data_IF_691022976282
#
_entry.id   IF_691022976282
#
_cell.length_a   1.000
_cell.length_b   1.000
_cell.length_c   1.000
_cell.angle_alpha   90.00
_cell.angle_beta   90.00
_cell.angle_gamma   90.00
#
_symmetry.space_group_name_H-M   'P 1'
#
loop_
_entity.id
_entity.type
_entity.pdbx_description
1 polymer ?
#
# COMPACT_ATOMS: atom_id res chain seq x y z
N UNK A 1 -8.30 18.40 -12.15
CA UNK A 1 -7.71 19.60 -11.52
C UNK A 1 -6.91 18.64 -11.03
N UNK A 2 -5.70 18.83 -11.52
CA UNK A 2 -4.71 18.14 -11.06
C UNK A 2 -3.14 19.12 -11.37
N UNK A 3 -3.14 19.79 -10.04
CA UNK A 3 -2.22 20.87 -10.02
C UNK A 3 -0.71 20.70 -10.36
N UNK A 4 -0.09 20.06 -9.70
CA UNK A 4 1.02 18.98 -8.97
C UNK A 4 1.43 18.08 -9.08
N UNK A 5 2.88 17.47 -9.65
CA UNK A 5 3.23 16.32 -9.85
C UNK A 5 2.74 15.32 -8.28
N UNK A 6 3.03 15.87 -7.10
CA UNK A 6 2.37 14.64 -6.01
C UNK A 6 1.10 14.54 -6.10
N UNK A 7 -0.18 15.76 -6.77
CA UNK A 7 -1.05 15.11 -6.67
C UNK A 7 -1.50 13.98 -7.79
N UNK A 8 -0.75 14.02 -8.99
CA UNK A 8 -0.72 12.84 -10.15
C UNK A 8 -0.36 11.70 -9.69
N UNK A 9 0.71 11.75 -8.79
CA UNK A 9 1.13 10.34 -8.45
C UNK A 9 0.38 10.19 -7.73
N UNK A 10 -0.30 10.77 -6.80
CA UNK A 10 -1.18 10.00 -5.68
C UNK A 10 -2.86 9.54 -6.45
N UNK A 11 -3.47 10.44 -7.53
CA UNK A 11 -4.45 9.88 -8.32
C UNK A 11 -3.63 8.95 -9.14
N UNK A 12 -2.76 8.69 -9.14
CA UNK A 12 -2.27 7.56 -10.58
C UNK A 12 -2.23 6.28 -9.67
N UNK A 13 -1.68 6.58 -8.71
CA UNK A 13 -1.54 5.13 -7.42
C UNK A 13 -2.70 4.44 -7.15
N UNK A 14 -4.11 5.65 -6.51
CA UNK A 14 -5.44 5.38 -6.15
C UNK A 14 -5.58 4.81 -7.43
N UNK A 15 -6.22 5.40 -8.95
CA UNK A 15 -6.61 4.69 -10.02
C UNK A 15 -5.77 3.09 -9.99
N UNK A 16 -4.80 2.69 -10.22
CA UNK A 16 -4.36 1.33 -10.45
C UNK A 16 -4.66 0.50 -9.41
N UNK A 17 -4.80 0.94 -7.99
CA UNK A 17 -5.28 -0.22 -7.26
C UNK A 17 -6.71 -0.16 -7.09
N UNK A 18 -7.43 0.73 -8.16
CA UNK A 18 -8.82 0.64 -7.94
C UNK A 18 -9.16 -0.42 -9.36
N UNK A 19 -8.17 -0.33 -10.41
CA UNK A 19 -8.18 -0.69 -11.52
C UNK A 19 -7.64 -2.45 -10.86
N UNK A 20 -6.73 -3.12 -10.34
CA UNK A 20 -6.26 -3.86 -9.72
C UNK A 20 -7.70 -4.76 -9.24
N UNK A 21 -8.45 -3.98 -8.33
CA UNK A 21 -9.77 -4.63 -7.62
C UNK A 21 -10.27 -5.13 -8.46
N UNK A 22 -10.51 -4.03 -9.10
CA UNK A 22 -11.72 -4.61 -11.04
C UNK A 22 -11.31 -5.94 -11.14
N UNK A 23 -9.74 -5.89 -11.34
CA UNK A 23 -9.06 -7.20 -12.39
C UNK A 23 -9.27 -8.70 -10.98
N UNK A 24 -9.40 -8.42 -10.29
CA UNK A 24 -9.46 -9.68 -8.84
C UNK A 24 -11.08 -9.81 -9.46
N UNK A 25 -11.96 -9.19 -9.40
CA UNK A 25 -13.59 -9.25 -9.88
C UNK A 25 -13.84 -9.54 -10.87
N UNK A 26 -13.32 -9.72 -12.13
CA UNK A 26 -13.06 -10.00 -13.07
C UNK A 26 -12.84 -11.50 -13.08
N UNK A 27 -11.30 -11.46 -12.42
CA UNK A 27 -10.35 -12.75 -12.55
C UNK A 27 -11.41 -13.89 -11.76
N UNK A 28 -12.01 -13.76 -10.79
CA UNK A 28 -13.40 -14.80 -10.13
C UNK A 28 -14.30 -15.10 -10.76
N UNK A 29 -14.54 -14.14 -11.67
CA UNK A 29 -15.96 -14.49 -12.49
C UNK A 29 -15.62 -15.32 -14.07
N UNK A 30 -14.17 -14.83 -14.25
CA UNK A 30 -13.67 -15.78 -15.63
C UNK A 30 -13.44 -16.88 -14.69
N UNK A 31 -12.66 -16.99 -13.67
CA UNK A 31 -12.48 -18.33 -13.27
C UNK A 31 -13.56 -19.72 -13.39
N UNK A 32 -14.54 -18.88 -12.79
CA UNK A 32 -15.92 -19.80 -12.91
C UNK A 32 -15.99 -20.54 -14.04
N UNK A 33 -15.74 -19.54 -15.05
CA UNK A 33 -16.13 -20.38 -16.51
C UNK A 33 -15.12 -20.71 -17.26
N UNK A 34 -13.47 -20.45 -16.85
CA UNK A 34 -12.71 -21.27 -17.72
C UNK A 34 -11.15 -21.49 -16.70
N UNK A 35 -11.00 -22.01 -16.53
CA UNK A 35 -10.07 -22.80 -15.66
C UNK A 35 -8.63 -22.57 -16.05
N UNK A 36 -8.32 -22.85 -17.09
CA UNK A 36 -7.14 -22.93 -17.90
C UNK A 36 -6.53 -22.58 -18.26
N UNK A 37 -7.04 -20.85 -18.71
CA UNK A 37 -7.26 -18.95 -18.56
C UNK A 37 -6.27 -18.29 -17.64
N UNK A 38 -7.15 -18.96 -16.07
CA UNK A 38 -6.42 -17.86 -14.93
C UNK A 38 -5.02 -18.30 -14.39
N UNK A 39 -4.60 -19.46 -14.66
CA UNK A 39 -2.82 -19.69 -13.42
C UNK A 39 -2.00 -18.33 -13.70
N UNK A 40 -2.11 -18.12 -15.04
CA UNK A 40 -1.21 -16.94 -15.17
C UNK A 40 -0.98 -15.72 -14.66
N UNK A 41 -2.68 -15.20 -15.49
CA UNK A 41 -3.18 -14.32 -15.23
C UNK A 41 -3.29 -13.83 -13.38
N UNK A 42 -3.44 -14.65 -12.64
CA UNK A 42 -3.56 -14.58 -11.13
C UNK A 42 -2.39 -14.75 -10.57
N UNK A 43 -1.04 -15.43 -11.14
CA UNK A 43 0.25 -15.03 -10.93
C UNK A 43 0.69 -13.75 -10.96
N UNK A 44 -0.07 -13.36 -12.14
CA UNK A 44 0.70 -11.99 -12.85
C UNK A 44 0.09 -10.93 -11.69
N UNK A 45 -1.26 -10.96 -11.57
CA UNK A 45 -1.88 -10.48 -10.54
C UNK A 45 -1.24 -10.52 -9.16
N UNK A 46 -1.08 -11.24 -8.17
CA UNK A 46 -0.21 -11.92 -7.21
C UNK A 46 0.77 -10.94 -6.71
N UNK A 47 1.55 -10.83 -8.16
CA UNK A 47 3.26 -10.24 -8.20
C UNK A 47 2.61 -9.19 -8.28
N UNK A 48 1.69 -8.29 -9.08
CA UNK A 48 1.49 -6.63 -9.30
C UNK A 48 0.77 -6.41 -7.85
N UNK A 49 0.02 -6.69 -7.27
CA UNK A 49 -0.42 -6.46 -5.92
C UNK A 49 0.37 -6.66 -4.83
N UNK A 50 1.26 -7.57 -4.23
CA UNK A 50 2.15 -7.84 -3.80
C UNK A 50 3.48 -6.33 -3.33
N UNK A 51 3.77 -6.00 -4.66
CA UNK A 51 4.61 -4.83 -5.40
C UNK A 51 4.09 -4.06 -5.11
N UNK A 52 2.81 -3.62 -5.40
CA UNK A 52 2.26 -2.57 -6.26
C UNK A 52 1.62 -1.86 -4.19
N UNK A 53 1.37 -2.76 -3.14
CA UNK A 53 1.38 -2.76 -1.60
C UNK A 53 2.40 -2.59 -1.28
N UNK A 54 3.51 -3.17 -1.38
CA UNK A 54 4.24 -2.99 -0.33
C UNK A 54 5.05 -1.28 -0.55
N UNK A 55 5.40 -0.91 -1.99
CA UNK A 55 5.48 0.23 -2.28
C UNK A 55 4.66 1.30 -1.80
N UNK A 56 3.30 1.43 -1.91
CA UNK A 56 2.44 1.96 -1.86
C UNK A 56 2.43 2.52 -0.34
N UNK A 57 2.60 1.32 0.50
CA UNK A 57 2.29 1.53 2.49
C UNK A 57 3.93 2.63 2.33
N UNK A 58 5.40 2.05 1.63
CA UNK A 58 6.20 2.50 2.42
C UNK A 58 6.57 3.95 1.51
N UNK A 59 6.47 3.95 0.51
CA UNK A 59 6.20 5.24 -0.15
C UNK A 59 4.84 6.14 -0.33
N UNK A 60 4.85 6.69 0.52
CA UNK A 60 3.23 6.99 1.00
C UNK A 60 3.78 8.59 0.45
N UNK A 61 2.70 8.57 -1.18
CA UNK A 61 2.46 9.65 -1.68
C UNK A 61 1.26 10.78 -1.30
N UNK A 62 0.66 10.79 -0.24
CA UNK A 62 -0.09 11.10 0.10
C UNK A 62 0.64 12.32 1.30
N UNK A 63 1.75 11.76 1.60
CA UNK A 63 2.72 12.77 2.66
C UNK A 63 2.71 14.44 1.81
N UNK A 64 2.90 14.21 0.64
CA UNK A 64 2.87 15.69 0.04
C UNK A 64 1.96 16.44 -0.63
N UNK A 65 0.73 15.78 0.12
CA UNK A 65 -0.42 16.81 -0.11
C UNK A 65 -1.39 17.20 1.26
N UNK A 66 -1.52 18.27 0.92
CA UNK A 66 -2.81 18.77 2.40
C UNK A 66 -3.54 18.04 2.42
N UNK A 67 -4.19 17.69 3.50
CA UNK A 67 -5.57 16.81 4.45
C UNK A 67 -6.50 17.11 3.52
N UNK A 68 -7.50 18.45 3.38
CA UNK A 68 -8.24 18.85 2.63
C UNK A 68 -8.21 18.26 1.12
N UNK A 69 -7.04 18.52 0.30
CA UNK A 69 -6.61 18.35 -1.07
C UNK A 69 -6.77 17.21 -1.14
N UNK A 70 -6.04 15.97 -0.20
CA UNK A 70 -6.28 14.58 -0.36
C UNK A 70 -7.56 13.92 -0.06
N UNK A 71 -8.31 14.74 0.55
CA UNK A 71 -9.75 14.20 0.76
C UNK A 71 -10.40 14.37 -0.31
N UNK A 72 -10.29 15.58 -0.90
CA UNK A 72 -11.25 16.11 -2.39
C UNK A 72 -10.38 14.71 -3.34
N UNK A 73 -9.23 14.66 -3.63
CA UNK A 73 -8.82 13.61 -4.62
C UNK A 73 -9.05 12.52 -4.48
N UNK A 74 -9.51 11.86 -3.10
CA UNK A 74 -9.82 10.40 -2.72
C UNK A 74 -10.93 10.32 -3.06
N UNK A 75 -12.64 11.04 -3.01
CA UNK A 75 -13.91 10.80 -2.62
C UNK A 75 -14.01 11.12 -4.32
N UNK A 76 -13.50 11.65 -5.24
CA UNK A 76 -13.77 12.00 -6.75
C UNK A 76 -13.56 10.84 -6.98
N UNK A 77 -11.91 9.83 -6.77
CA UNK A 77 -11.40 8.72 -7.83
C UNK A 77 -12.69 7.46 -7.15
N UNK A 78 -13.08 7.57 -5.58
CA UNK A 78 -13.84 6.48 -5.40
C UNK A 78 -15.22 6.67 -6.59
N UNK A 79 -15.72 7.82 -6.24
CA UNK A 79 -16.82 7.98 -6.86
C UNK A 79 -17.12 7.82 -8.46
N UNK A 80 -15.83 8.16 -8.56
CA UNK A 80 -15.66 8.06 -10.42
C UNK A 80 -15.53 6.86 -10.91
N UNK A 81 -14.77 5.46 -9.64
CA UNK A 81 -14.70 4.38 -10.21
C UNK A 81 -15.90 3.19 -9.39
N UNK A 82 -16.79 4.05 -9.29
CA UNK A 82 -18.27 3.39 -8.50
C UNK A 82 -17.70 2.47 -6.92
N UNK A 83 -17.13 3.15 -6.42
CA UNK A 83 -16.02 2.00 -5.45
C UNK A 83 -17.70 0.96 -4.45
N UNK A 84 -18.13 1.32 -4.72
CA UNK A 84 -19.56 0.81 -3.84
C UNK A 84 -19.83 -0.58 -4.72
N UNK A 85 -19.81 -0.59 -6.07
CA UNK A 85 -19.72 -1.76 -6.79
C UNK A 85 -19.11 -2.39 -6.18
N UNK A 86 -17.67 -2.12 -6.11
CA UNK A 86 -16.39 -3.24 -5.87
C UNK A 86 -16.69 -3.55 -4.65
N UNK A 87 -16.87 -2.50 -3.58
CA UNK A 87 -17.07 -3.12 -1.82
C UNK A 87 -18.27 -4.23 -1.79
N UNK A 88 -19.87 -4.00 -2.99
CA UNK A 88 -20.44 -4.80 -2.83
C UNK A 88 -20.41 -6.25 -3.55
N UNK A 89 -19.66 -6.35 -4.86
CA UNK A 89 -19.18 -7.46 -5.37
C UNK A 89 -18.43 -8.46 -4.70
N UNK A 90 -17.39 -7.31 -3.85
CA UNK A 90 -16.37 -8.34 -3.50
C UNK A 90 -17.08 -9.30 -2.11
N UNK A 91 -17.88 -8.19 -1.42
CA UNK A 91 -18.55 -9.09 -0.49
C UNK A 91 -19.33 -10.19 -0.46
N UNK A 92 -20.19 -9.88 -2.06
CA UNK A 92 -20.63 -11.25 -2.16
C UNK A 92 -20.15 -12.81 -2.87
N UNK A 93 -19.04 -12.15 -3.17
CA UNK A 93 -17.98 -12.93 -3.77
C UNK A 93 -17.50 -13.73 -2.55
N UNK A 94 -17.65 -13.51 -1.29
CA UNK A 94 -17.26 -14.47 -0.23
C UNK A 94 -18.29 -15.02 0.31
N UNK A 95 -19.13 -14.13 0.79
CA UNK A 95 -20.71 -14.37 0.93
C UNK A 95 -21.60 -15.36 0.53
N UNK A 96 -21.62 -14.99 -0.60
CA UNK A 96 -22.92 -15.85 -1.34
C UNK A 96 -22.52 -15.43 -3.31
N UNK A 97 -21.59 -16.94 -3.42
CA UNK A 97 -20.39 -17.11 -5.04
C UNK A 97 -21.95 -16.97 -5.93
N UNK A 98 -23.15 -17.72 -5.80
CA UNK A 98 -24.36 -17.64 -6.96
C UNK A 98 -24.78 -15.86 -7.02
N UNK A 99 -25.01 -15.16 -5.78
CA UNK A 99 -25.54 -13.83 -5.93
C UNK A 99 -24.58 -13.17 -6.83
N UNK A 100 -22.67 -13.20 -6.41
CA UNK A 100 -21.76 -12.87 -7.19
C UNK A 100 -21.70 -12.98 -8.84
N UNK A 101 -21.81 -14.14 -9.01
CA UNK A 101 -22.14 -14.23 -10.22
C UNK A 101 -22.93 -13.92 -10.93
N UNK A 102 -23.94 -14.00 -10.58
CA UNK A 102 -25.80 -13.36 -11.43
C UNK A 102 -25.52 -11.47 -10.91
N UNK A 103 -24.40 -11.22 -10.05
CA UNK A 103 -24.95 -9.90 -10.12
C UNK A 103 -23.97 -8.68 -10.90
N UNK A 104 -22.66 -9.84 -10.99
CA UNK A 104 -21.82 -9.53 -11.99
C UNK A 104 -22.08 -9.23 -13.46
N UNK A 105 -22.83 -10.57 -13.64
CA UNK A 105 -23.22 -10.67 -15.29
C UNK A 105 -23.76 -9.19 -15.75
N UNK A 106 -25.22 -8.95 -14.60
CA UNK A 106 -26.49 -8.11 -14.33
C UNK A 106 -25.58 -6.36 -15.12
N UNK A 107 -24.44 -6.44 -14.09
CA UNK A 107 -23.59 -5.08 -14.12
C UNK A 107 -22.80 -4.94 -15.00
N UNK A 108 -22.91 -5.64 -15.92
CA UNK A 108 -21.55 -6.06 -16.55
C UNK A 108 -20.67 -4.94 -17.35
N UNK A 109 -22.12 -4.59 -18.04
CA UNK A 109 -21.80 -3.15 -19.08
C UNK A 109 -21.11 -1.80 -18.36
N UNK A 110 -21.99 -1.67 -17.19
CA UNK A 110 -21.51 -0.57 -16.46
C UNK A 110 -19.77 -0.58 -15.49
N UNK A 111 -20.06 -2.20 -15.75
CA UNK A 111 -18.15 -2.25 -14.59
C UNK A 111 -17.53 -2.26 -16.33
N UNK A 112 -17.63 -2.45 -17.13
CA UNK A 112 -17.07 -2.41 -18.34
C UNK A 112 -16.64 -0.91 -18.93
N UNK A 113 -17.77 -0.20 -18.62
CA UNK A 113 -17.53 0.98 -19.17
C UNK A 113 -16.79 1.81 -18.17
N UNK A 114 -16.79 1.77 -16.88
CA UNK A 114 -15.97 2.40 -15.78
C UNK A 114 -15.20 2.09 -15.96
N UNK A 115 -14.24 0.58 -15.93
CA UNK A 115 -12.88 0.28 -16.36
C UNK A 115 -12.14 0.79 -17.61
N UNK A 116 -13.01 0.86 -19.24
CA UNK A 116 -13.08 1.64 -20.30
C UNK A 116 -12.30 3.02 -19.86
N UNK A 117 -12.93 3.53 -18.82
CA UNK A 117 -13.20 5.29 -18.50
C UNK A 117 -11.84 5.25 -17.91
N UNK A 118 -11.35 4.64 -17.12
CA UNK A 118 -10.72 4.07 -16.29
C UNK A 118 -9.16 4.36 -16.80
N UNK A 119 -9.24 3.60 -17.51
CA UNK A 119 -7.77 3.19 -18.55
C UNK A 119 -7.77 4.18 -19.34
N UNK A 120 -8.40 4.99 -19.83
CA UNK A 120 -8.34 6.14 -20.72
C UNK A 120 -8.19 7.04 -19.56
N UNK A 121 -8.63 7.38 -18.54
CA UNK A 121 -7.90 8.58 -17.65
C UNK A 121 -6.59 8.09 -16.74
N UNK A 122 -5.83 6.83 -16.64
CA UNK A 122 -4.65 6.41 -16.42
C UNK A 122 -3.82 6.88 -17.46
N UNK A 123 -4.26 6.85 -18.96
CA UNK A 123 -3.34 6.95 -19.57
C UNK A 123 -3.18 8.23 -19.81
N UNK A 124 -4.39 9.19 -19.80
CA UNK A 124 -4.04 10.56 -19.54
C UNK A 124 -3.39 11.04 -18.69
N UNK A 125 -3.38 10.76 -17.67
CA UNK A 125 -2.29 11.20 -16.58
C UNK A 125 -0.53 10.39 -16.74
N UNK A 126 -0.76 9.32 -17.47
CA UNK A 126 0.39 9.10 -17.67
C UNK A 126 1.29 9.44 -18.90
N UNK A 127 0.64 10.65 -19.36
CA UNK A 127 1.03 11.47 -20.32
C UNK A 127 1.82 12.62 -19.87
N UNK A 128 1.53 12.75 -18.59
CA UNK A 128 2.14 13.85 -17.77
C UNK A 128 3.48 12.80 -16.88
N UNK A 129 4.08 13.79 -16.02
CA UNK A 129 5.73 13.41 -15.49
C UNK A 129 4.85 13.03 -14.37
N UNK A 130 4.94 11.77 -14.21
CA UNK A 130 4.70 10.71 -12.88
C UNK A 130 6.12 9.98 -12.21
N UNK A 131 5.95 9.36 -11.13
CA UNK A 131 6.99 8.53 -10.55
C UNK A 131 7.66 7.75 -11.12
N UNK A 132 8.90 7.30 -11.91
CA UNK A 132 8.90 6.27 -12.65
C UNK A 132 8.67 4.85 -12.70
N UNK A 133 8.26 4.36 -11.18
CA UNK A 133 7.79 3.14 -11.07
C UNK A 133 6.39 3.32 -11.30
N UNK A 134 5.53 3.94 -11.44
CA UNK A 134 4.06 4.06 -11.44
C UNK A 134 3.59 4.44 -12.76
N UNK A 135 4.82 5.19 -14.03
CA UNK A 135 4.57 5.37 -14.86
C UNK A 135 5.04 3.85 -15.82
N UNK A 136 5.84 3.01 -15.51
CA UNK A 136 5.80 1.80 -15.75
C UNK A 136 4.94 0.41 -15.40
N UNK A 137 4.02 0.80 -14.49
CA UNK A 137 3.05 0.29 -13.75
C UNK A 137 1.77 0.63 -14.19
N UNK A 138 1.76 1.85 -14.98
CA UNK A 138 1.11 2.05 -15.46
C UNK A 138 0.67 1.70 -17.17
N UNK A 139 1.81 1.36 -18.19
CA UNK A 139 1.65 0.22 -19.51
C UNK A 139 1.48 -1.17 -19.20
N UNK A 140 1.74 -1.27 -17.96
CA UNK A 140 1.52 -3.04 -17.32
C UNK A 140 -0.17 -3.30 -16.86
N UNK A 141 -0.57 -2.62 -16.02
CA UNK A 141 -1.64 -2.43 -15.68
C UNK A 141 -2.93 -2.06 -16.94
N UNK A 142 -2.29 -1.27 -17.94
CA UNK A 142 -3.62 -1.16 -19.03
C UNK A 142 -3.75 -2.40 -19.84
N UNK A 143 -2.34 -2.66 -19.98
CA UNK A 143 -2.28 -4.28 -21.01
C UNK A 143 -3.24 -5.35 -20.47
N UNK A 144 -2.13 -5.61 -19.14
CA UNK A 144 -3.28 -6.87 -18.07
C UNK A 144 -4.56 -6.80 -18.51
N UNK A 145 -5.23 -5.66 -18.12
CA UNK A 145 -6.32 -5.26 -17.86
C UNK A 145 -6.70 -5.08 -19.62
N UNK A 146 -6.46 -4.88 -20.74
CA UNK A 146 -7.36 -5.64 -21.83
C UNK A 146 -6.91 -7.01 -22.16
N UNK A 147 -6.29 -7.18 -21.96
CA UNK A 147 -5.95 -8.91 -22.06
C UNK A 147 -7.69 -9.62 -21.28
N UNK A 148 -7.50 -9.40 -19.96
CA UNK A 148 -8.97 -9.65 -19.19
C UNK A 148 -10.48 -9.63 -19.28
N UNK A 149 -10.56 -8.45 -20.16
CA UNK A 149 -11.42 -7.75 -20.62
C UNK A 149 -11.94 -8.40 -21.72
N UNK A 150 -11.17 -8.71 -22.82
CA UNK A 150 -11.09 -10.14 -23.88
C UNK A 150 -11.49 -11.71 -23.41
N UNK A 151 -11.01 -12.05 -22.30
CA UNK A 151 -11.34 -12.76 -21.78
C UNK A 151 -13.03 -13.37 -21.20
N UNK A 152 -12.92 -12.19 -20.20
CA UNK A 152 -13.97 -11.51 -19.31
C UNK A 152 -15.29 -11.89 -20.74
N UNK A 153 -15.25 -11.00 -22.17
CA UNK A 153 -16.46 -10.78 -23.08
C UNK A 153 -16.80 -11.96 -23.22
N UNK A 154 -15.82 -13.43 -23.54
CA UNK A 154 -15.93 -14.70 -23.92
C UNK A 154 -16.93 -15.20 -22.55
N UNK A 155 -16.72 -14.99 -20.96
CA UNK A 155 -17.15 -15.75 -20.41
C UNK A 155 -18.54 -15.13 -20.15
N UNK A 156 -18.97 -13.53 -20.42
CA UNK A 156 -20.43 -13.10 -20.13
C UNK A 156 -21.03 -13.80 -21.22
N UNK A 157 -21.04 -14.07 -23.01
CA UNK A 157 -21.31 -14.72 -23.69
C UNK A 157 -21.96 -16.13 -23.06
N UNK A 158 -20.78 -16.86 -22.39
CA UNK A 158 -21.20 -17.97 -21.98
C UNK A 158 -22.17 -18.20 -21.14
N UNK A 159 -22.26 -17.03 -20.03
CA UNK A 159 -23.10 -16.96 -19.33
C UNK A 159 -24.60 -16.33 -19.74
N UNK A 160 -24.84 -15.41 -20.62
CA UNK A 160 -26.20 -15.35 -20.93
C UNK A 160 -26.90 -16.19 -21.96
N UNK A 161 -26.13 -17.56 -22.41
CA UNK A 161 -26.61 -18.73 -23.00
C UNK A 161 -26.56 -19.94 -22.13
N UNK A 162 -26.84 -19.62 -20.94
CA UNK A 162 -27.21 -20.69 -20.01
C UNK A 162 -28.58 -19.93 -19.32
N UNK A 163 -29.22 -21.77 -19.58
CA UNK A 163 -30.74 -21.12 -18.98
C UNK A 163 -30.42 -21.52 -17.20
N UNK A 164 -31.59 -21.16 -16.45
CA UNK A 164 -31.32 -21.20 -15.05
C UNK A 164 -30.98 -22.60 -14.56
N UNK A 165 -31.30 -23.69 -15.24
CA UNK A 165 -31.13 -25.08 -14.85
C UNK A 165 -29.88 -25.30 -15.36
N UNK A 166 -29.17 -24.96 -15.97
CA UNK A 166 -27.69 -25.23 -16.76
C UNK A 166 -26.80 -24.65 -15.66
N UNK A 167 -27.29 -23.07 -15.67
CA UNK A 167 -26.71 -22.72 -14.80
C UNK A 167 -26.37 -23.15 -13.65
N UNK A 168 -27.56 -23.53 -12.66
CA UNK A 168 -27.48 -24.08 -10.98
C UNK A 168 -26.62 -25.23 -11.38
N UNK A 169 -26.74 -26.38 -12.75
CA UNK A 169 -25.84 -27.58 -12.17
C UNK A 169 -23.71 -27.10 -12.43
N UNK A 170 -23.88 -25.99 -13.41
CA UNK A 170 -22.51 -26.09 -13.73
C UNK A 170 -21.93 -24.89 -12.37
N UNK A 171 -22.73 -23.92 -11.59
CA UNK A 171 -22.58 -23.68 -10.24
C UNK A 171 -22.05 -24.27 -9.18
N UNK A 172 -22.78 -25.65 -9.26
CA UNK A 172 -23.07 -26.61 -7.68
C UNK A 172 -21.35 -27.34 -7.93
N UNK A 173 -21.27 -27.81 -9.53
CA UNK A 173 -19.81 -28.38 -9.95
C UNK A 173 -18.54 -27.33 -9.96
N UNK A 174 -18.93 -25.78 -10.19
CA UNK A 174 -17.75 -24.76 -9.94
C UNK A 174 -17.63 -24.25 -8.80
N UNK A 175 -18.37 -23.87 -7.92
CA UNK A 175 -18.45 -22.59 -7.02
C UNK A 175 -17.05 -22.75 -6.05
N UNK A 176 -16.74 -23.51 -5.85
CA UNK A 176 -15.37 -23.86 -5.19
C UNK A 176 -14.41 -23.02 -6.19
N UNK A 177 -14.11 -22.66 -7.03
CA UNK A 177 -13.25 -22.30 -8.22
C UNK A 177 -13.12 -20.63 -7.71
N UNK A 178 -14.09 -20.17 -6.92
CA UNK A 178 -14.25 -18.89 -6.92
C UNK A 178 -13.33 -18.04 -5.94
N UNK A 179 -13.08 -19.47 -5.15
CA UNK A 179 -12.38 -19.52 -4.03
C UNK A 179 -10.80 -19.70 -3.75
N UNK A 180 -10.59 -20.35 -5.34
CA UNK A 180 -9.16 -20.35 -6.02
C UNK A 180 -8.60 -18.58 -5.93
N UNK A 181 -9.04 -17.73 -6.32
CA UNK A 181 -8.88 -16.37 -6.06
C UNK A 181 -8.48 -16.00 -4.84
N UNK A 182 -8.21 -16.31 -4.15
CA UNK A 182 -7.30 -15.73 -3.09
C UNK A 182 -6.42 -14.71 -2.78
N UNK A 183 -7.14 -13.64 -3.45
CA UNK A 183 -6.77 -12.02 -3.52
C UNK A 183 -8.14 -11.28 -2.74
N UNK A 184 -7.20 -10.20 -1.99
CA UNK A 184 -8.26 -8.93 -2.19
C UNK A 184 -7.42 -7.73 -1.93
N UNK A 185 -8.08 -6.67 -2.46
CA UNK A 185 -7.20 -5.24 -2.12
C UNK A 185 -8.11 -4.50 -1.62
N UNK A 186 -7.47 -3.87 0.17
CA UNK A 186 -8.25 -2.68 0.18
C UNK A 186 -8.10 -1.61 0.03
N UNK A 187 -9.08 -0.70 -0.39
CA UNK A 187 -8.90 0.57 -0.84
C UNK A 187 -9.23 1.73 0.08
N UNK A 188 -8.07 1.52 1.02
CA UNK A 188 -8.08 2.68 2.22
C UNK A 188 -7.22 3.71 1.99
N UNK A 189 -7.26 5.24 2.59
CA UNK A 189 -6.24 6.08 2.70
C UNK A 189 -5.95 5.97 4.10
N UNK A 190 -4.78 5.41 4.70
CA UNK A 190 -4.99 5.07 6.10
C UNK A 190 -4.40 6.67 6.58
N UNK A 191 -3.74 7.57 5.91
CA UNK A 191 -3.80 8.72 6.60
C UNK A 191 -5.10 9.79 6.67
N UNK A 192 -6.24 9.55 5.64
CA UNK A 192 -7.50 10.01 6.45
C UNK A 192 -7.80 9.60 7.27
N UNK A 193 -7.97 7.88 7.18
CA UNK A 193 -8.36 7.33 8.41
C UNK A 193 -7.65 7.65 9.83
N UNK A 194 -6.33 8.08 9.84
CA UNK A 194 -5.72 8.35 10.81
C UNK A 194 -5.73 10.01 11.39
N UNK A 195 -6.01 10.88 10.56
CA UNK A 195 -6.35 12.26 10.75
C UNK A 195 -7.78 12.35 11.43
N UNK A 196 -8.53 11.66 11.06
CA UNK A 196 -9.83 11.89 11.04
C UNK A 196 -9.63 11.13 12.74
N UNK A 197 -9.05 10.42 13.68
CA UNK A 197 -9.43 9.89 14.41
C UNK A 197 -8.44 11.03 15.48
N UNK A 198 -7.95 11.21 14.79
CA UNK A 198 -6.45 12.54 15.75
C UNK A 198 -7.67 13.53 15.64
N UNK A 199 -8.41 13.70 15.23
CA UNK A 199 -9.46 15.34 15.17
C UNK A 199 -10.14 14.89 15.99
N UNK A 200 -11.35 13.71 16.18
CA UNK A 200 -11.93 13.54 17.12
C UNK A 200 -11.16 13.02 18.57
N UNK A 201 -10.33 12.33 18.48
CA UNK A 201 -9.45 12.29 19.52
C UNK A 201 -8.32 13.50 20.41
N UNK A 202 -8.65 14.34 19.32
CA UNK A 202 -7.46 15.66 19.92
C UNK A 202 -8.95 16.07 20.96
N UNK A 203 -10.24 16.75 20.23
CA UNK A 203 -11.15 17.54 20.84
C UNK A 203 -11.67 17.07 21.87
N UNK A 204 -11.70 15.69 22.00
CA UNK A 204 -11.87 15.29 23.06
C UNK A 204 -11.13 14.74 24.51
N UNK A 205 -9.43 15.00 24.45
CA UNK A 205 -8.67 15.16 24.97
C UNK A 205 -8.30 16.32 25.78
N UNK A 206 -8.40 17.83 24.42
CA UNK A 206 -7.98 19.29 24.79
C UNK A 206 -9.43 19.48 25.59
N UNK A 207 -10.27 19.44 25.89
CA UNK A 207 -11.19 20.04 26.78
C UNK A 207 -10.99 19.37 28.07
N UNK A 208 -10.57 18.12 28.21
CA UNK A 208 -10.56 17.36 29.68
C UNK A 208 -8.98 18.01 29.88
N UNK A 209 -7.85 18.15 29.42
CA UNK A 209 -6.73 18.53 29.91
C UNK A 209 -6.36 20.22 30.44
N UNK A 210 -7.57 21.01 29.25
CA UNK A 210 -7.32 22.23 30.07
C UNK A 210 -8.55 21.99 31.40
N UNK A 211 -9.48 21.53 31.65
CA UNK A 211 -10.45 21.84 33.02
C UNK A 211 -9.10 20.93 33.97
N UNK A 212 -8.53 20.16 33.29
CA UNK A 212 -7.21 19.60 34.24
C UNK A 212 -6.33 20.17 34.80
N UNK A 213 -5.65 21.12 33.72
CA UNK A 213 -5.33 22.39 34.28
C UNK A 213 -5.38 23.11 35.18
N UNK A 214 -6.50 23.92 35.23
CA UNK A 214 -7.20 24.24 35.89
C UNK A 214 -7.35 24.13 37.26
N UNK A 215 -7.86 22.49 37.70
CA UNK A 215 -7.32 21.84 38.66
C UNK A 215 -6.28 22.04 39.70
N UNK A 216 -5.53 21.99 38.39
CA UNK A 216 -3.92 21.77 39.04
C UNK A 216 -3.22 23.43 39.70
N UNK A 217 -3.75 23.89 39.20
CA UNK A 217 -3.83 26.03 39.38
C UNK A 217 -4.84 25.99 40.61
N UNK A 218 -5.87 25.14 41.04
CA UNK A 218 -6.75 25.60 42.37
C UNK A 218 -7.98 26.15 41.96
N UNK A 219 -8.40 26.34 40.61
CA UNK A 219 -9.48 26.97 39.82
C UNK A 219 -10.54 25.44 39.83
N UNK A 220 -12.01 26.49 40.04
CA UNK A 220 -13.09 25.95 39.67
C UNK A 220 -13.06 24.66 38.19
N UNK A 221 -12.71 23.51 38.71
CA UNK A 221 -12.68 22.63 37.35
C UNK A 221 -14.39 21.43 37.51
N UNK A 222 -14.64 21.28 36.16
CA UNK A 222 -15.85 20.62 35.68
C UNK A 222 -15.44 19.42 36.04
N UNK A 223 -14.35 18.68 36.12
CA UNK A 223 -14.11 17.17 36.22
C UNK A 223 -14.33 16.33 38.03
N UNK A 224 -14.55 15.11 37.93
CA UNK A 224 -15.03 14.63 38.68
C UNK A 224 -13.57 13.58 39.56
N UNK A 225 -14.15 13.47 40.45
CA UNK A 225 -12.86 12.82 41.35
C UNK A 225 -12.29 11.74 40.49
N UNK A 226 -13.17 10.79 39.35
CA UNK A 226 -12.63 9.62 38.28
C UNK A 226 -12.12 10.07 37.17
N UNK A 227 -12.42 11.06 37.02
CA UNK A 227 -12.16 12.02 35.41
C UNK A 227 -10.81 12.43 36.07
N UNK A 228 -10.74 13.33 37.47
CA UNK A 228 -9.44 14.00 37.53
C UNK A 228 -8.26 12.61 37.42
N UNK A 229 -8.16 11.38 37.80
CA UNK A 229 -7.48 10.57 37.89
C UNK A 229 -6.98 10.10 36.74
N UNK A 230 -8.07 9.96 35.97
CA UNK A 230 -7.94 9.29 34.50
C UNK A 230 -7.30 10.14 33.42
N UNK A 231 -7.76 11.41 33.82
CA UNK A 231 -6.96 12.62 32.83
C UNK A 231 -5.41 12.86 33.41
N UNK A 232 -5.24 13.05 34.61
CA UNK A 232 -3.42 12.79 35.23
C UNK A 232 -2.81 11.79 34.13
N UNK A 233 -3.58 10.55 34.44
CA UNK A 233 -2.62 9.57 33.77
C UNK A 233 -2.48 10.13 32.04
N UNK A 234 -3.29 10.33 31.62
CA UNK A 234 -3.73 10.95 30.29
C UNK A 234 -2.75 12.05 30.09
N UNK A 235 -2.41 13.22 31.03
CA UNK A 235 -1.92 14.56 30.93
C UNK A 235 -0.32 13.68 31.08
N UNK A 236 0.35 13.00 32.36
CA UNK A 236 1.40 12.30 32.21
C UNK A 236 1.68 11.80 31.15
N UNK A 237 0.91 10.57 30.55
CA UNK A 237 1.23 9.97 29.44
C UNK A 237 1.19 10.60 27.84
N UNK A 238 1.03 11.90 28.04
CA UNK A 238 1.06 12.26 26.78
C UNK A 238 0.99 13.81 27.06
N UNK A 239 0.97 14.74 27.54
CA UNK A 239 1.32 16.19 27.21
C UNK A 239 2.50 16.71 28.33
N UNK A 240 2.82 15.91 29.19
CA UNK A 240 4.05 16.33 30.07
C UNK A 240 5.18 16.40 29.19
N UNK A 241 5.60 17.41 28.36
CA UNK A 241 6.20 17.26 27.01
C UNK A 241 7.64 18.13 27.09
N UNK A 242 8.27 18.33 28.71
CA UNK A 242 9.49 19.45 28.81
C UNK A 242 8.94 20.39 27.84
N UNK A 243 8.26 21.28 27.98
CA UNK A 243 8.28 22.79 27.34
C UNK A 243 8.53 22.63 25.79
N UNK A 244 8.48 21.31 25.01
CA UNK A 244 8.13 21.36 23.44
C UNK A 244 6.73 21.53 22.84
N UNK A 245 6.89 22.45 22.04
CA UNK A 245 5.77 23.26 21.76
C UNK A 245 5.21 21.97 20.44
N UNK A 246 4.05 22.30 20.56
CA UNK A 246 2.74 20.93 19.06
C UNK A 246 4.04 21.05 17.82
N UNK A 247 4.07 21.95 17.22
CA UNK A 247 4.97 21.54 16.38
C UNK A 247 6.14 21.19 16.38
N UNK A 248 7.25 20.87 17.33
CA UNK A 248 8.35 20.09 17.72
C UNK A 248 7.88 18.62 17.81
N UNK A 249 6.70 18.41 18.72
CA UNK A 249 6.08 17.20 18.93
C UNK A 249 5.67 16.98 17.15
N UNK A 250 5.03 17.49 16.99
CA UNK A 250 4.88 16.60 15.33
C UNK A 250 5.77 17.15 14.59
N UNK A 251 6.80 17.43 14.80
CA UNK A 251 8.08 17.08 13.84
C UNK A 251 8.53 15.75 14.41
N UNK A 252 8.49 15.41 15.47
CA UNK A 252 9.54 14.15 16.08
C UNK A 252 8.10 13.27 15.80
N UNK A 253 7.08 13.36 16.08
CA UNK A 253 6.04 11.84 15.02
C UNK A 253 5.96 11.63 13.95
N UNK A 254 6.28 12.74 13.22
CA UNK A 254 6.45 12.71 11.49
C UNK A 254 7.73 11.79 11.47
N UNK A 255 9.18 12.37 11.91
CA UNK A 255 9.97 11.61 11.55
C UNK A 255 9.85 10.07 12.24
N UNK A 256 9.35 9.92 13.47
CA UNK A 256 9.44 8.57 13.95
C UNK A 256 9.06 7.38 12.64
N UNK A 257 7.69 7.86 12.09
CA UNK A 257 6.50 7.44 11.37
C UNK A 257 7.30 7.33 9.64
N UNK A 258 7.78 8.24 9.58
CA UNK A 258 8.29 8.35 7.82
C UNK A 258 9.66 7.40 8.42
N UNK A 259 10.32 7.33 9.44
CA UNK A 259 11.72 6.34 9.66
C UNK A 259 10.99 5.46 9.51
N UNK A 260 9.90 5.01 10.14
CA UNK A 260 9.20 3.30 10.06
C UNK A 260 9.02 3.16 8.97
N UNK A 261 8.33 4.01 7.83
CA UNK A 261 8.47 3.25 6.46
C UNK A 261 9.49 3.13 5.62
N UNK A 262 10.28 4.36 5.75
CA UNK A 262 11.92 3.75 5.20
C UNK A 262 11.95 2.64 5.48
N UNK A 263 12.25 2.28 6.82
CA UNK A 263 12.77 1.12 7.71
C UNK A 263 11.98 0.00 6.96
N UNK A 264 11.35 -0.17 6.26
CA UNK A 264 9.82 -0.93 5.74
C UNK A 264 10.26 -0.91 4.53
N UNK A 265 10.81 0.36 3.75
CA UNK A 265 10.84 0.18 2.30
C UNK A 265 12.52 -0.30 2.42
N UNK A 266 13.34 -0.07 2.89
CA UNK A 266 14.63 -0.78 3.15
C UNK A 266 14.91 -2.11 3.28
N UNK A 267 14.23 -2.35 3.99
CA UNK A 267 13.91 -3.93 4.71
C UNK A 267 13.42 -4.74 3.30
N UNK A 268 12.89 -4.31 2.58
CA UNK A 268 11.88 -4.87 1.48
C UNK A 268 13.26 -5.28 0.22
N UNK A 269 13.35 -3.93 0.06
CA UNK A 269 14.48 -3.76 -0.98
C UNK A 269 15.76 -5.07 -0.76
N UNK A 270 16.77 -5.19 0.50
CA UNK A 270 17.51 -5.80 1.32
C UNK A 270 16.91 -7.61 1.19
N UNK A 271 15.82 -7.58 1.74
CA UNK A 271 15.57 -8.96 1.86
C UNK A 271 14.60 -9.70 0.66
N UNK A 272 14.46 -8.85 -0.64
CA UNK A 272 14.01 -9.38 -1.98
C UNK A 272 13.83 -10.80 -2.12
N UNK A 273 15.15 -11.33 -1.86
CA UNK A 273 15.52 -12.55 -2.44
C UNK A 273 15.07 -14.07 -1.23
N UNK A 274 14.35 -13.57 -0.39
CA UNK A 274 14.17 -14.32 0.97
C UNK A 274 12.70 -13.96 1.24
N UNK A 275 11.63 -14.90 0.73
CA UNK A 275 10.65 -14.53 1.11
C UNK A 275 10.41 -14.57 2.49
N UNK A 276 11.13 -15.56 3.45
CA UNK A 276 10.97 -15.60 4.64
C UNK A 276 11.52 -14.60 5.54
N UNK A 277 12.27 -14.06 5.30
CA UNK A 277 12.41 -12.38 6.15
C UNK A 277 12.11 -11.46 5.31
N UNK A 278 10.81 -11.56 4.33
CA UNK A 278 9.79 -10.92 4.03
C UNK A 278 8.95 -10.71 4.88
N UNK A 279 8.77 -11.61 4.94
CA UNK A 279 7.34 -12.18 5.62
C UNK A 279 7.31 -11.62 7.07
N UNK A 280 8.61 -11.74 8.16
CA UNK A 280 8.89 -11.76 8.69
C UNK A 280 8.84 -10.20 9.51
N UNK A 281 9.55 -9.36 8.00
CA UNK A 281 9.50 -8.19 8.38
C UNK A 281 8.38 -6.98 7.88
N UNK A 282 7.54 -7.48 7.18
CA UNK A 282 6.37 -6.66 7.26
C UNK A 282 5.65 -7.09 8.32
N UNK A 283 5.07 -8.06 8.72
CA UNK A 283 5.02 -8.74 10.09
C UNK A 283 5.17 -7.39 11.13
N UNK A 284 6.41 -7.02 11.71
CA UNK A 284 7.44 -6.66 12.32
C UNK A 284 6.67 -4.81 12.09
N UNK A 285 6.97 -4.73 10.93
CA UNK A 285 6.71 -3.48 10.97
C UNK A 285 5.68 -2.91 10.72
N UNK A 286 4.04 -3.51 10.07
CA UNK A 286 3.06 -3.59 10.46
C UNK A 286 2.76 -3.14 11.63
N UNK A 287 3.16 -4.30 12.88
CA UNK A 287 3.31 -4.38 14.12
C UNK A 287 3.71 -2.60 15.28
N UNK A 288 4.90 -2.22 14.24
CA UNK A 288 5.37 -1.24 14.80
C UNK A 288 4.02 0.01 14.28
N UNK A 289 4.18 0.04 12.92
CA UNK A 289 3.38 1.25 12.41
C UNK A 289 2.07 1.20 13.25
N UNK A 290 1.40 0.26 13.59
CA UNK A 290 0.23 0.10 14.54
C UNK A 290 0.50 0.96 15.82
N UNK A 291 1.31 0.52 16.13
CA UNK A 291 1.40 0.53 17.73
C UNK A 291 1.73 2.57 17.36
N UNK A 292 2.91 2.82 16.86
CA UNK A 292 3.21 4.48 16.41
C UNK A 292 1.96 5.42 16.37
N UNK A 293 1.06 4.63 15.13
CA UNK A 293 -0.38 5.50 14.51
C UNK A 293 -1.39 5.29 16.21
N UNK A 294 -1.44 4.48 16.24
CA UNK A 294 -1.97 4.26 17.67
C UNK A 294 -1.98 5.45 19.11
N UNK A 295 -0.82 5.57 19.06
CA UNK A 295 0.27 6.93 19.93
C UNK A 295 0.05 8.02 19.46
N UNK A 296 -0.10 8.11 17.93
CA UNK A 296 0.16 9.35 18.09
C UNK A 296 -1.38 10.13 17.43
N UNK A 297 -2.44 8.87 16.98
CA UNK A 297 -3.88 9.61 16.89
C UNK A 297 -4.43 9.48 18.21
N UNK A 298 -3.98 9.03 19.62
CA UNK A 298 -4.52 8.92 20.86
C UNK A 298 -4.32 10.09 21.30
N UNK A 299 -2.89 11.24 20.94
CA UNK A 299 -2.32 12.04 21.44
C UNK A 299 -3.09 13.48 20.57
N UNK A 300 -3.12 13.61 19.02
CA UNK A 300 -3.75 14.38 17.89
C UNK A 300 -3.20 15.41 17.44
N UNK A 301 -1.73 15.39 17.39
CA UNK A 301 -1.21 16.21 17.18
C UNK A 301 -1.03 17.03 15.74
N UNK A 302 -1.34 16.36 15.49
CA UNK A 302 -1.71 16.90 13.42
C UNK A 302 -2.93 17.62 13.61
N UNK A 303 -3.86 17.35 14.65
CA UNK A 303 -5.06 18.30 14.48
C UNK A 303 -4.90 19.66 15.16
N UNK A 304 -3.94 19.94 15.81
CA UNK A 304 -3.03 21.64 16.42
C UNK A 304 -2.53 22.10 15.21
N UNK A 305 -2.50 21.69 14.16
CA UNK A 305 -1.02 22.29 13.38
C UNK A 305 -1.88 22.79 12.36
N UNK A 306 -1.28 23.68 11.55
CA UNK A 306 -2.05 24.12 10.33
C UNK A 306 -1.41 23.21 9.44
N UNK A 307 -2.39 23.08 8.69
CA UNK A 307 -2.35 22.33 7.02
C UNK A 307 -0.80 22.61 6.36
N UNK A 308 -0.79 24.12 6.33
CA UNK A 308 0.80 24.76 5.73
C UNK A 308 2.00 24.23 6.85
N UNK A 309 1.93 24.22 7.97
CA UNK A 309 2.83 23.97 8.68
C UNK A 309 2.88 22.47 8.64
N UNK A 310 2.06 21.40 8.82
CA UNK A 310 2.03 20.12 8.88
C UNK A 310 2.65 19.87 7.16
N UNK A 311 2.40 20.22 6.31
CA UNK A 311 3.33 20.08 4.90
C UNK A 311 4.82 20.16 4.83
N UNK A 312 5.17 21.27 5.73
CA UNK A 312 6.56 21.79 5.50
C UNK A 312 7.85 21.38 6.58
N UNK A 313 6.59 20.69 7.82
CA UNK A 313 7.05 19.57 8.75
C UNK A 313 7.55 18.46 8.11
N UNK A 314 6.59 17.85 7.17
CA UNK A 314 7.01 16.18 6.65
C UNK A 314 7.79 16.77 5.63
N UNK A 315 7.85 17.58 4.67
CA UNK A 315 9.00 17.96 3.61
C UNK A 315 10.43 17.88 4.04
N UNK A 316 10.39 18.41 5.01
CA UNK A 316 11.34 18.99 5.96
C UNK A 316 12.18 17.26 6.86
N UNK A 317 10.66 17.05 7.02
CA UNK A 317 11.82 15.34 7.60
C UNK A 317 11.77 14.41 6.37
N UNK A 318 11.30 14.33 5.26
CA UNK A 318 11.22 13.08 4.18
C UNK A 318 13.07 13.89 3.69
N UNK A 319 13.62 15.05 3.64
CA UNK A 319 14.65 15.79 2.73
C UNK A 319 15.32 15.46 4.38
N UNK A 320 15.12 15.60 5.38
CA UNK A 320 16.28 14.98 6.62
C UNK A 320 16.47 13.60 6.79
N UNK A 321 15.56 12.45 6.32
CA UNK A 321 15.86 11.15 6.26
C UNK A 321 16.19 10.88 4.43
N UNK A 322 16.31 11.68 3.98
CA UNK A 322 17.14 11.50 2.43
C UNK A 322 15.86 10.94 1.60
N UNK A 323 14.82 11.17 1.47
CA UNK A 323 13.45 10.18 1.18
C UNK A 323 14.03 9.71 -0.64
N UNK A 324 13.88 10.84 -1.43
CA UNK A 324 14.09 10.74 -2.38
C UNK A 324 15.73 9.89 -3.00
N UNK A 325 17.01 9.63 -1.75
CA UNK A 325 18.09 9.11 -2.72
C UNK A 325 17.44 7.73 -2.03
N UNK A 326 16.52 7.12 -1.22
CA UNK A 326 15.94 5.98 -1.21
C UNK A 326 15.40 5.58 -1.89
N UNK A 327 14.44 6.21 -2.20
CA UNK A 327 13.58 6.01 -3.54
C UNK A 327 14.19 5.72 -4.97
N UNK A 328 15.57 6.02 -4.88
CA UNK A 328 16.01 6.32 -6.07
C UNK A 328 16.91 4.57 -6.45
N UNK A 329 17.18 4.05 -4.88
CA UNK A 329 17.71 3.18 -5.04
C UNK A 329 16.94 1.45 -5.16
N UNK A 330 15.89 2.09 -4.53
CA UNK A 330 14.49 1.07 -5.16
C UNK A 330 14.83 0.09 -5.88
N UNK A 331 15.03 -0.98 -5.70
CA UNK A 331 15.36 -2.36 -6.89
C UNK A 331 14.16 -2.48 -7.30
N UNK A 332 13.15 -2.32 -6.06
CA UNK A 332 11.68 -3.14 -6.41
C UNK A 332 10.89 -2.57 -7.88
N UNK A 333 11.02 -1.60 -7.66
CA UNK A 333 10.52 -0.78 -9.22
C UNK A 333 11.19 -1.27 -10.33
N UNK A 334 12.15 -1.76 -10.51
CA UNK A 334 12.97 -2.22 -11.21
C UNK A 334 11.86 -3.78 -11.83
N UNK A 335 11.34 -4.63 -11.36
CA UNK A 335 10.18 -4.93 -11.43
C UNK A 335 9.13 -4.62 -12.49
N UNK A 336 9.05 -3.15 -12.87
CA UNK A 336 8.18 -3.22 -13.84
C UNK A 336 8.43 -2.03 -15.35
N UNK A 337 10.23 -2.50 -15.02
CA UNK A 337 10.46 -1.55 -16.00
C UNK A 337 11.72 -2.24 -16.84
N UNK A 338 12.61 -3.08 -15.95
CA UNK A 338 14.04 -3.56 -16.56
C UNK A 338 14.49 -4.96 -15.73
N UNK A 339 15.29 -5.55 -16.29
CA UNK A 339 15.84 -6.70 -15.65
C UNK A 339 16.94 -5.56 -15.20
N UNK A 340 17.23 -6.39 -13.51
CA UNK A 340 19.16 -5.66 -13.30
C UNK A 340 19.54 -6.55 -12.68
N UNK A 341 21.03 -6.21 -13.02
CA UNK A 341 21.96 -7.27 -13.02
C UNK A 341 22.78 -7.60 -11.34
N UNK A 342 23.29 -8.25 -10.74
CA UNK A 342 23.68 -8.81 -9.46
C UNK A 342 24.46 -7.49 -8.85
N UNK A 343 25.28 -7.04 -9.92
CA UNK A 343 26.14 -5.46 -9.29
C UNK A 343 25.53 -4.20 -9.21
N UNK A 344 24.50 -4.25 -9.81
CA UNK A 344 23.80 -3.04 -9.95
C UNK A 344 22.63 -3.36 -8.66
N UNK A 345 22.12 -4.54 -8.46
CA UNK A 345 21.78 -4.45 -7.03
C UNK A 345 22.10 -4.51 -5.85
N UNK A 346 23.38 -5.76 -5.53
CA UNK A 346 24.40 -5.36 -4.63
C UNK A 346 24.99 -3.57 -4.36
N UNK A 347 24.93 -3.14 -5.15
CA UNK A 347 25.06 -1.40 -4.97
C UNK A 347 24.13 -0.56 -4.67
N UNK A 348 22.76 -0.59 -4.66
CA UNK A 348 22.20 -0.02 -4.25
C UNK A 348 20.84 -0.85 -3.02
N UNK A 349 21.79 -2.00 -2.66
CA UNK A 349 21.04 -2.40 -1.47
C UNK A 349 22.16 -2.00 -0.12
N UNK A 350 23.88 -1.96 -1.00
CA UNK A 350 24.73 -1.73 0.14
C UNK A 350 24.25 0.35 0.47
N UNK A 351 23.94 0.75 -0.51
CA UNK A 351 23.57 2.25 -0.71
C UNK A 351 22.16 2.32 0.49
N UNK A 352 21.46 1.71 0.31
CA UNK A 352 19.98 1.94 1.38
C UNK A 352 20.33 1.39 2.49
N UNK A 353 21.56 0.07 2.80
CA UNK A 353 22.11 0.63 4.64
C UNK A 353 22.85 0.81 4.67
N UNK A 354 23.57 1.71 4.23
CA UNK A 354 24.03 2.80 4.50
C UNK A 354 23.36 4.10 4.72
N UNK A 355 22.19 4.49 3.93
CA UNK A 355 21.44 5.33 4.76
C UNK A 355 20.12 4.68 5.91
N UNK A 356 20.26 3.53 6.04
CA UNK A 356 19.79 2.86 7.25
C UNK A 356 20.42 3.34 8.54
N UNK A 357 21.46 3.22 8.47
CA UNK A 357 22.28 3.23 9.47
C UNK A 357 22.83 4.56 9.68
N UNK A 358 22.79 5.93 8.94
CA UNK A 358 22.38 7.40 8.87
C UNK A 358 21.23 7.54 9.97
N UNK A 359 19.69 6.70 9.46
CA UNK A 359 18.93 7.35 10.05
C UNK A 359 18.48 6.97 11.87
N UNK A 360 19.26 5.24 12.01
CA UNK A 360 19.39 4.51 13.08
C UNK A 360 20.24 5.90 14.16
N UNK A 361 21.25 6.54 13.55
CA UNK A 361 21.85 7.48 14.29
C UNK A 361 21.51 8.58 14.52
N UNK A 362 20.34 9.01 13.99
CA UNK A 362 20.02 10.21 13.74
C UNK A 362 18.41 10.16 14.94
N UNK A 363 18.24 8.99 15.18
CA UNK A 363 16.64 8.81 16.20
C UNK A 363 17.65 8.51 17.09
N UNK A 364 18.88 7.60 17.61
CA UNK A 364 19.62 7.49 19.08
C UNK A 364 19.97 9.00 19.35
N UNK A 365 20.12 9.77 18.68
CA UNK A 365 20.44 11.17 18.64
C UNK A 365 19.57 12.02 18.85
N UNK A 366 17.98 12.05 18.64
CA UNK A 366 17.24 12.70 19.24
C UNK A 366 16.44 12.14 20.52
N UNK A 367 16.84 10.94 20.59
CA UNK A 367 16.48 10.18 21.68
C UNK A 367 17.35 10.53 23.22
N UNK A 368 18.75 10.50 22.37
CA UNK A 368 19.79 11.08 23.87
C UNK A 368 19.43 12.51 23.76
N UNK A 369 18.73 13.62 23.18
CA UNK A 369 18.67 15.02 23.32
C UNK A 369 17.32 15.16 24.56
N UNK A 370 16.20 13.70 24.18
CA UNK A 370 15.17 13.77 25.28
C UNK A 370 14.66 15.53 25.10
N UNK A 371 14.33 15.33 24.27
CA UNK A 371 13.51 17.33 24.14
C UNK A 371 11.98 17.18 24.71
N UNK A 372 11.28 16.23 24.12
CA UNK A 372 9.80 16.35 23.57
C UNK A 372 9.00 14.91 25.05
N UNK A 373 9.78 15.05 26.21
CA UNK A 373 9.33 14.24 26.88
C UNK A 373 8.96 12.31 27.20
N UNK A 374 8.52 12.13 28.28
CA UNK A 374 8.69 10.62 28.66
C UNK A 374 7.67 10.16 27.12
N UNK A 375 6.90 10.56 26.84
CA UNK A 375 6.02 10.08 25.14
C UNK A 375 6.35 9.44 24.06
N UNK A 376 7.66 11.06 23.34
CA UNK A 376 8.26 10.70 22.25
C UNK A 376 9.46 9.85 22.08
N UNK A 377 9.74 10.22 23.98
CA UNK A 377 11.24 9.07 24.16
C UNK A 377 10.72 7.34 24.02
N UNK A 378 9.47 7.25 24.55
CA UNK A 378 8.88 5.78 24.62
C UNK A 378 8.76 5.39 22.82
N UNK A 379 8.32 6.70 22.05
CA UNK A 379 7.85 5.63 20.50
C UNK A 379 9.64 5.73 20.25
N UNK A 380 10.52 6.68 20.10
CA UNK A 380 11.80 6.81 19.80
C UNK A 380 12.64 5.09 20.19
N UNK A 381 12.19 4.77 21.49
CA UNK A 381 13.23 3.55 21.96
C UNK A 381 12.46 2.85 21.19
N UNK A 382 10.76 2.35 21.55
CA UNK A 382 10.68 1.24 20.12
C UNK A 382 11.02 0.90 19.09
N UNK A 383 11.42 2.48 18.63
CA UNK A 383 11.33 2.23 17.21
C UNK A 383 12.78 1.80 16.73
N UNK A 384 13.82 2.45 17.41
CA UNK A 384 15.42 2.13 17.53
C UNK A 384 15.34 0.73 17.95
N UNK A 385 14.94 0.63 18.89
CA UNK A 385 15.06 -1.08 18.89
C UNK A 385 14.89 -2.12 18.04
N UNK A 386 13.85 -1.88 16.72
CA UNK A 386 12.91 -2.22 15.24
C UNK A 386 14.12 -2.23 14.36
N UNK A 387 14.95 -0.97 14.55
CA UNK A 387 16.00 -0.55 13.73
C UNK A 387 17.26 -1.32 13.98
N UNK A 388 17.75 -1.93 15.16
CA UNK A 388 18.69 -2.08 15.51
C UNK A 388 18.74 -4.02 15.17
N UNK A 389 17.47 -4.48 15.19
CA UNK A 389 17.40 -5.64 15.33
C UNK A 389 17.60 -5.84 13.47
N UNK A 390 17.20 -4.93 12.30
CA UNK A 390 16.88 -4.94 11.01
C UNK A 390 17.96 -4.53 10.81
N UNK A 391 18.61 -3.85 10.93
CA UNK A 391 19.96 -3.55 10.22
C UNK A 391 21.21 -4.70 10.73
N UNK A 392 21.01 -5.46 11.37
CA UNK A 392 21.90 -6.22 11.70
C UNK A 392 21.41 -7.32 10.97
N UNK A 393 20.07 -8.08 10.51
CA UNK A 393 19.32 -8.86 9.85
C UNK A 393 19.73 -8.20 8.46
N UNK A 394 19.81 -6.79 8.34
CA UNK A 394 20.07 -6.61 6.56
C UNK A 394 21.53 -6.63 6.17
N UNK A 395 22.55 -6.27 7.32
CA UNK A 395 24.33 -6.43 7.22
C UNK A 395 24.23 -8.20 6.80
N UNK A 396 23.71 -8.81 7.51
CA UNK A 396 23.98 -10.40 7.29
C UNK A 396 23.53 -10.96 5.76
N UNK A 397 22.16 -10.64 5.32
CA UNK A 397 21.83 -10.62 3.99
C UNK A 397 22.73 -10.05 2.57
N UNK A 398 22.81 -8.70 2.86
CA UNK A 398 23.68 -8.51 2.03
C UNK A 398 25.59 -9.17 2.14
N UNK A 399 25.75 -9.46 3.04
CA UNK A 399 26.55 -10.52 3.11
C UNK A 399 26.97 -11.51 2.37
N UNK A 400 26.02 -11.87 2.35
CA UNK A 400 25.04 -13.71 1.81
C UNK A 400 24.88 -14.12 0.52
N UNK A 401 24.07 -12.37 -0.28
CA UNK A 401 24.06 -12.20 -1.76
C UNK A 401 25.88 -11.77 -2.41
N UNK A 402 26.90 -11.20 -1.54
CA UNK A 402 27.96 -10.95 -2.39
C UNK A 402 28.63 -12.26 -2.61
N UNK A 403 28.09 -13.27 -1.78
CA UNK A 403 29.08 -14.58 -2.25
C UNK A 403 28.36 -15.73 -2.78
N UNK A 404 26.95 -15.39 -2.96
CA UNK A 404 26.10 -16.20 -4.27
C UNK A 404 26.43 -15.50 -5.76
N UNK A 405 26.38 -14.14 -5.85
CA UNK A 405 27.14 -13.90 -7.28
C UNK A 405 26.11 -13.81 -8.18
N UNK A 406 24.76 -14.46 -8.11
CA UNK A 406 24.10 -14.70 -9.28
C UNK A 406 22.48 -14.04 -8.74
N UNK A 407 22.44 -12.75 -8.14
CA UNK A 407 21.47 -12.74 -7.91
C UNK A 407 20.34 -11.78 -9.35
N UNK A 408 19.20 -11.46 -9.24
CA UNK A 408 18.42 -10.88 -10.64
C UNK A 408 17.26 -10.95 -10.53
N UNK A 409 16.82 -9.25 -11.11
CA UNK A 409 15.14 -9.13 -10.88
C UNK A 409 15.14 -9.38 -12.05
N UNK A 410 14.03 -10.08 -12.55
CA UNK A 410 13.40 -10.27 -13.71
C UNK A 410 12.08 -9.76 -13.43
N UNK A 411 12.19 -8.55 -14.86
CA UNK A 411 10.90 -8.32 -15.27
C UNK A 411 9.16 -8.77 -14.92
N UNK A 412 8.18 -8.14 -14.74
CA UNK A 412 7.09 -8.76 -14.63
C UNK A 412 6.24 -9.28 -15.72
N UNK A 413 6.73 -8.33 -16.79
CA UNK A 413 6.16 -9.17 -18.09
C UNK A 413 7.38 -10.54 -18.89
N UNK A 414 8.70 -10.71 -18.31
CA UNK A 414 8.84 -12.19 -18.39
C UNK A 414 8.01 -13.00 -18.32
N UNK A 415 6.68 -12.69 -17.29
CA UNK A 415 5.98 -13.99 -17.46
C UNK A 415 4.86 -14.44 -18.25
N UNK A 416 4.94 -13.28 -18.91
CA UNK A 416 3.77 -13.33 -20.27
C UNK A 416 4.60 -13.71 -21.13
N UNK A 417 5.82 -13.59 -21.37
CA UNK A 417 6.80 -14.21 -22.79
C UNK A 417 7.29 -15.28 -22.36
N UNK A 418 7.96 -16.08 -21.65
CA UNK A 418 7.88 -16.82 -21.31
C UNK A 418 6.52 -18.23 -21.90
N UNK A 419 5.52 -17.48 -21.13
CA UNK A 419 3.93 -18.36 -21.30
C UNK A 419 3.91 -18.20 -23.46
N UNK A 420 3.86 -17.58 -24.02
CA UNK A 420 3.81 -16.93 -25.49
C UNK A 420 4.59 -18.24 -26.03
N UNK A 421 6.30 -18.23 -25.54
CA UNK A 421 6.94 -19.00 -26.58
C UNK A 421 6.48 -20.27 -25.83
N UNK A 422 5.83 -20.85 -24.59
CA UNK A 422 5.49 -21.96 -24.28
C UNK A 422 4.73 -22.37 -25.33
N UNK A 423 3.48 -21.56 -25.48
CA UNK A 423 2.22 -22.22 -26.00
C UNK A 423 2.52 -22.29 -27.37
N UNK A 424 3.49 -21.44 -28.05
CA UNK A 424 4.09 -21.02 -29.07
C UNK A 424 4.43 -22.77 -29.52
N UNK A 425 5.43 -22.93 -28.96
CA UNK A 425 5.97 -24.64 -28.91
C UNK A 425 4.91 -25.72 -28.55
N UNK A 426 3.89 -25.33 -27.84
CA UNK A 426 3.22 -26.30 -27.99
C UNK A 426 2.42 -26.38 -29.28
N UNK A 427 2.10 -25.58 -29.86
CA UNK A 427 1.47 -25.71 -30.97
C UNK A 427 2.63 -26.26 -32.24
N UNK A 428 3.23 -25.81 -32.28
CA UNK A 428 4.19 -26.37 -33.28
C UNK A 428 4.17 -28.07 -32.93
N UNK A 429 4.40 -28.48 -32.02
CA UNK A 429 4.33 -30.04 -31.42
C UNK A 429 2.95 -30.59 -32.12
N UNK A 430 1.83 -30.17 -31.91
CA UNK A 430 0.52 -30.51 -32.38
C UNK A 430 0.66 -30.30 -33.68
N UNK A 431 1.11 -29.49 -34.69
CA UNK A 431 0.71 -29.46 -36.12
C UNK A 431 1.77 -30.47 -36.57
N UNK A 432 2.85 -30.73 -36.19
CA UNK A 432 3.56 -31.93 -36.41
C UNK A 432 3.46 -33.29 -36.23
N UNK A 433 2.46 -33.65 -34.91
CA UNK A 433 1.77 -34.68 -34.92
C UNK A 433 0.24 -34.88 -35.29
N UNK A 434 -0.43 -33.74 -36.25
CA UNK A 434 -1.31 -33.73 -37.10
C UNK A 434 -0.88 -34.32 -38.28
N UNK A 435 0.57 -33.47 -38.91
CA UNK A 435 0.80 -33.90 -40.30
C UNK A 435 1.46 -35.02 -40.57
N UNK A 436 2.04 -35.82 -39.32
CA UNK A 436 2.23 -37.16 -39.03
C UNK A 436 1.35 -38.25 -39.06
N UNK A 437 0.24 -37.91 -38.95
CA UNK A 437 -1.29 -38.55 -38.65
C UNK A 437 -2.10 -38.41 -39.99
N UNK A 438 -1.43 -37.53 -41.02
CA UNK A 438 -2.39 -37.64 -42.25
C UNK A 438 -1.32 -38.46 -43.14
#
# INVERSE_FOLDING_TARGET
MLSNVHERNFVAELLIKLLVSYSILILKFICFFDENVIYEQYKRLKVLLFHLEAHSTYINKSNHISTEKLFVLYSQCLDFLNSDIIVRLNAESTQDASRFITNFANNYDELLRTVKEALVLIECISSFELDPMLASLTLIIINFILELINILECSIKKFKSLNKTNFQKLFESRKKLIDKIDVSMRISSQRLENYQESVDNYKKNRHRIEEYKKFLEGSSCELDSKDIESTKQLFENYYNNNECTELQIFEMEILILISIEMLGLIGFNVFYFDTMKIRKLIATIEGLQIKANEETQKRGTEASVSEEDALNIREAVMEKLGYDKIVSLDIISSKFRKQLDSKVILSNIKGLYLLLIKMLQLLKRELQLNKCGAYIQKLLELTISVFDSISMECLFSIKSYEKLGDIAIIPLETIRTEREATVQKLKEIFSLQIEQTK
#
